data_IF_851951199195
#
_entry.id   IF_851951199195
#
_cell.length_a   1.000
_cell.length_b   1.000
_cell.length_c   1.000
_cell.angle_alpha   90.00
_cell.angle_beta   90.00
_cell.angle_gamma   90.00
#
_symmetry.space_group_name_H-M   'P 1'
#
loop_
_entity.id
_entity.type
_entity.pdbx_description
1 polymer ?
#
# COMPACT_ATOMS: atom_id res chain seq x y z
N UNK A 1 -0.54 -56.28 59.37
CA UNK A 1 -0.51 -56.51 57.83
C UNK A 1 -0.53 -55.54 57.70
N UNK A 2 -0.09 -54.49 57.11
CA UNK A 2 -0.61 -52.91 56.27
C UNK A 2 0.06 -53.29 54.92
N UNK A 3 -0.98 -52.80 54.16
CA UNK A 3 -0.79 -53.09 52.98
C UNK A 3 -0.59 -51.19 52.38
N UNK A 4 0.65 -51.27 51.91
CA UNK A 4 0.99 -49.82 51.31
C UNK A 4 0.53 -50.29 49.71
N UNK A 5 -0.14 -49.49 49.48
CA UNK A 5 -0.70 -49.28 48.12
C UNK A 5 0.36 -47.92 47.54
N UNK A 6 1.35 -48.09 46.51
CA UNK A 6 2.20 -47.22 45.75
C UNK A 6 1.11 -46.72 44.80
N UNK A 7 0.62 -45.77 45.23
CA UNK A 7 0.13 -44.52 43.90
C UNK A 7 1.41 -44.12 42.96
N UNK A 8 1.75 -44.24 42.01
CA UNK A 8 2.99 -44.12 40.96
C UNK A 8 2.06 -43.05 40.40
N UNK A 9 2.17 -41.59 40.56
CA UNK A 9 2.12 -40.36 39.85
C UNK A 9 2.15 -40.88 38.46
N UNK A 10 1.76 -41.16 37.41
CA UNK A 10 2.40 -40.94 35.81
C UNK A 10 2.41 -39.35 35.49
N UNK A 11 3.64 -38.63 35.39
CA UNK A 11 4.07 -37.55 35.00
C UNK A 11 3.82 -37.13 33.35
N UNK A 12 2.47 -37.15 33.19
CA UNK A 12 1.74 -36.64 32.02
C UNK A 12 2.53 -35.35 31.63
N UNK A 13 4.01 -36.13 30.48
CA UNK A 13 4.70 -35.11 29.70
C UNK A 13 4.14 -34.52 28.97
N UNK A 14 3.53 -33.30 28.66
CA UNK A 14 2.83 -32.48 28.21
C UNK A 14 3.53 -31.89 27.30
N UNK A 15 3.19 -32.49 26.02
CA UNK A 15 4.30 -32.17 24.63
C UNK A 15 3.86 -31.16 24.02
N UNK A 16 5.16 -29.99 24.38
CA UNK A 16 5.21 -28.43 23.92
C UNK A 16 5.05 -28.50 22.29
N UNK A 17 4.41 -28.17 22.15
CA UNK A 17 3.91 -28.33 20.29
C UNK A 17 5.07 -26.96 20.13
N UNK A 18 5.49 -27.25 19.03
CA UNK A 18 6.92 -26.42 18.56
C UNK A 18 6.06 -25.08 17.81
N UNK A 19 6.49 -24.00 17.98
CA UNK A 19 5.96 -23.06 17.35
C UNK A 19 6.92 -22.96 15.71
N UNK A 20 5.98 -22.72 14.43
CA UNK A 20 6.83 -22.01 13.45
C UNK A 20 6.91 -21.15 13.26
N UNK A 21 8.05 -20.43 12.93
CA UNK A 21 8.13 -19.25 12.76
C UNK A 21 7.53 -18.61 11.37
N UNK A 22 6.75 -17.67 11.32
CA UNK A 22 6.37 -16.86 10.03
C UNK A 22 7.72 -16.08 8.76
N UNK A 23 7.77 -16.53 7.57
CA UNK A 23 8.38 -16.11 7.30
C UNK A 23 7.82 -15.04 6.07
N UNK A 24 8.39 -13.56 6.74
CA UNK A 24 7.96 -12.21 5.95
C UNK A 24 8.95 -11.99 4.56
N UNK A 25 8.02 -12.25 3.88
CA UNK A 25 8.71 -11.30 2.06
C UNK A 25 7.60 -10.00 1.64
N UNK A 26 8.60 -9.31 0.81
CA UNK A 26 7.87 -8.63 0.14
C UNK A 26 7.09 -8.88 -1.44
N UNK A 27 6.37 -8.34 -1.91
CA UNK A 27 5.01 -8.79 -2.63
C UNK A 27 5.47 -7.74 -3.92
N UNK A 28 5.61 -8.44 -4.83
CA UNK A 28 5.91 -7.81 -6.21
C UNK A 28 5.58 -9.21 -7.54
N UNK A 29 4.77 -8.29 -8.24
CA UNK A 29 4.07 -8.96 -9.38
C UNK A 29 3.17 -10.17 -9.16
N UNK A 30 2.10 -10.08 -8.01
CA UNK A 30 1.17 -10.94 -7.69
C UNK A 30 1.64 -12.07 -7.00
N UNK A 31 3.38 -12.13 -6.17
CA UNK A 31 3.95 -12.98 -5.87
C UNK A 31 4.64 -12.55 -4.32
N UNK A 32 4.82 -13.50 -3.19
CA UNK A 32 5.86 -13.30 -2.12
C UNK A 32 7.05 -13.83 -2.35
N UNK A 33 7.76 -12.69 -2.76
CA UNK A 33 9.13 -12.74 -3.24
C UNK A 33 10.25 -12.44 -1.79
N UNK A 34 11.35 -12.74 -1.69
CA UNK A 34 12.72 -12.48 -1.24
C UNK A 34 13.45 -11.67 -1.58
N UNK A 35 14.15 -10.69 -0.69
CA UNK A 35 14.84 -9.56 -1.82
C UNK A 35 16.10 -10.76 -2.38
N UNK A 36 16.41 -9.94 -3.54
CA UNK A 36 17.46 -11.05 -4.38
C UNK A 36 18.59 -10.98 -3.66
N UNK A 37 19.06 -10.03 -2.77
CA UNK A 37 20.42 -9.98 -2.25
C UNK A 37 20.40 -10.93 -1.05
N UNK A 38 19.08 -11.69 -0.11
CA UNK A 38 18.91 -12.27 0.23
C UNK A 38 19.54 -11.80 1.86
N UNK A 39 19.61 -10.70 1.98
CA UNK A 39 19.65 -9.76 3.01
C UNK A 39 18.33 -9.49 3.51
N UNK A 40 18.27 -9.69 4.75
CA UNK A 40 17.34 -9.26 5.67
C UNK A 40 17.40 -8.45 6.73
N UNK A 41 16.82 -7.37 7.35
CA UNK A 41 17.29 -7.01 8.91
C UNK A 41 16.03 -7.39 9.85
N UNK A 42 16.18 -7.21 11.58
CA UNK A 42 15.59 -7.58 11.81
C UNK A 42 14.52 -6.66 12.70
N UNK A 43 13.33 -6.65 12.93
CA UNK A 43 11.96 -6.18 13.72
C UNK A 43 11.58 -6.69 14.48
N UNK A 44 11.58 -6.08 16.04
CA UNK A 44 11.52 -6.65 17.72
C UNK A 44 10.06 -5.89 17.46
N UNK A 45 9.35 -6.97 17.96
CA UNK A 45 8.10 -6.58 18.37
C UNK A 45 7.08 -7.05 19.52
N UNK A 46 6.24 -6.94 20.51
CA UNK A 46 5.46 -7.54 21.06
C UNK A 46 5.01 -8.68 21.17
N UNK A 47 5.06 -10.02 21.56
CA UNK A 47 4.27 -11.37 21.10
C UNK A 47 2.87 -11.09 22.21
N UNK A 48 2.05 -11.32 21.40
CA UNK A 48 0.51 -11.00 21.90
C UNK A 48 0.79 -11.73 23.29
N UNK A 49 0.12 -11.35 24.00
CA UNK A 49 -0.07 -12.17 25.14
C UNK A 49 1.15 -12.69 26.39
N UNK A 50 2.28 -12.27 25.96
CA UNK A 50 3.40 -12.32 26.62
C UNK A 50 4.25 -10.94 26.81
N UNK A 51 4.91 -10.70 27.43
CA UNK A 51 6.34 -9.88 28.18
C UNK A 51 7.18 -9.72 27.25
N UNK A 52 7.15 -11.27 26.51
CA UNK A 52 8.02 -11.53 25.67
C UNK A 52 8.01 -10.87 24.15
N UNK A 53 9.82 -9.99 23.50
CA UNK A 53 9.05 -9.43 22.58
C UNK A 53 9.79 -10.72 20.63
N UNK A 54 9.12 -10.62 20.52
CA UNK A 54 9.25 -10.95 18.81
C UNK A 54 10.12 -10.26 18.00
N UNK A 55 11.57 -11.03 17.51
CA UNK A 55 11.88 -10.85 17.11
C UNK A 55 11.99 -11.37 15.39
N UNK A 56 12.09 -11.17 14.29
CA UNK A 56 11.29 -11.45 12.98
C UNK A 56 12.15 -10.70 11.85
N UNK A 57 12.46 -11.49 10.46
CA UNK A 57 13.84 -11.06 9.80
C UNK A 57 12.74 -10.52 8.55
N UNK A 58 13.01 -9.59 8.20
CA UNK A 58 12.34 -8.90 7.14
C UNK A 58 13.46 -8.66 6.12
N UNK A 59 12.76 -8.89 4.50
CA UNK A 59 13.84 -8.92 3.70
C UNK A 59 14.04 -7.40 3.64
N UNK A 60 15.18 -7.51 3.36
CA UNK A 60 15.60 -5.74 2.80
C UNK A 60 16.64 -5.61 1.49
N UNK A 61 14.91 -5.04 0.84
CA UNK A 61 15.15 -4.39 -0.75
C UNK A 61 15.86 -4.15 -1.29
N UNK A 62 15.85 -4.56 -2.14
CA UNK A 62 17.77 -3.91 -2.85
C UNK A 62 16.97 -3.07 -4.35
N UNK A 63 18.32 -2.24 -4.78
CA UNK A 63 18.07 -1.25 -5.98
C UNK A 63 17.49 -2.41 -7.03
N UNK A 64 17.82 -3.58 -7.22
CA UNK A 64 17.26 -5.04 -8.06
C UNK A 64 16.09 -4.77 -7.93
N UNK A 65 15.45 -5.32 -6.80
CA UNK A 65 14.38 -5.19 -6.09
C UNK A 65 13.43 -3.82 -6.81
N UNK A 66 13.52 -2.96 -6.36
CA UNK A 66 12.90 -1.83 -6.47
C UNK A 66 13.28 -2.08 -8.58
N UNK A 67 13.88 -1.99 -9.45
CA UNK A 67 13.78 -2.07 -10.75
C UNK A 67 12.83 -3.01 -11.10
N UNK A 68 12.76 -4.46 -10.58
CA UNK A 68 12.33 -5.80 -11.05
C UNK A 68 10.59 -5.10 -10.39
N UNK A 69 10.40 -4.44 -9.31
CA UNK A 69 8.71 -4.11 -8.77
C UNK A 69 8.23 -3.16 -10.16
N UNK A 70 9.94 -2.60 -10.24
CA UNK A 70 8.73 -1.30 -11.83
C UNK A 70 8.56 -2.11 -13.26
N UNK A 71 9.45 -2.91 -13.02
CA UNK A 71 9.05 -3.76 -14.63
C UNK A 71 7.98 -4.74 -14.36
N UNK A 72 7.66 -5.17 -12.50
CA UNK A 72 6.05 -5.99 -12.85
C UNK A 72 4.97 -5.08 -13.05
N UNK A 73 4.57 -3.39 -11.97
CA UNK A 73 4.22 -2.76 -12.31
C UNK A 73 3.94 -1.94 -13.73
N UNK A 74 4.72 -1.52 -14.68
CA UNK A 74 5.05 -1.19 -15.99
C UNK A 74 4.02 -2.59 -16.61
N UNK A 75 4.53 -3.82 -16.32
CA UNK A 75 3.69 -5.32 -17.63
C UNK A 75 2.51 -5.30 -16.76
N UNK A 76 1.52 -4.37 -16.03
CA UNK A 76 0.50 -4.63 -15.59
C UNK A 76 -0.45 -3.78 -15.55
N UNK A 77 0.18 -2.15 -16.14
CA UNK A 77 -0.20 -1.27 -16.36
C UNK A 77 -1.72 -1.09 -17.13
N UNK A 78 -1.22 -1.35 -18.79
CA UNK A 78 -2.11 -1.54 -19.56
C UNK A 78 -3.25 -2.45 -19.39
N UNK A 79 -2.87 -3.27 -18.84
CA UNK A 79 -4.17 -4.94 -18.40
C UNK A 79 -5.06 -3.91 -17.26
N UNK A 80 -4.53 -3.16 -16.49
CA UNK A 80 -5.47 -2.86 -15.40
C UNK A 80 -5.76 -1.34 -15.36
N UNK A 81 -5.24 -0.78 -16.62
CA UNK A 81 -5.81 1.13 -17.06
C UNK A 81 -7.07 0.75 -18.22
N UNK A 82 -6.77 -0.32 -18.85
CA UNK A 82 -7.79 -1.13 -19.43
C UNK A 82 -9.14 -1.49 -19.41
N UNK A 83 -9.29 -1.64 -17.93
CA UNK A 83 -10.28 -2.05 -17.19
C UNK A 83 -10.94 -0.97 -17.12
N UNK A 84 -12.52 -1.25 -17.52
CA UNK A 84 -13.71 -0.21 -16.85
C UNK A 84 -13.38 0.27 -15.45
N UNK A 85 -13.93 1.66 -15.18
CA UNK A 85 -13.88 2.06 -13.54
C UNK A 85 -14.79 1.50 -13.17
N UNK A 86 -15.77 0.87 -13.37
CA UNK A 86 -17.22 -0.09 -12.27
C UNK A 86 -16.15 -1.41 -12.03
N UNK A 87 -15.61 -2.24 -13.19
CA UNK A 87 -14.57 -3.15 -12.47
C UNK A 87 -13.34 -3.06 -11.18
N UNK A 88 -12.90 -1.73 -11.80
CA UNK A 88 -12.27 -1.38 -10.45
C UNK A 88 -12.65 -1.52 -9.40
N UNK A 89 -13.92 -0.79 -9.32
CA UNK A 89 -14.65 -0.76 -8.29
C UNK A 89 -14.61 -2.08 -7.65
N UNK A 90 -15.32 -2.79 -8.33
CA UNK A 90 -15.70 -4.20 -7.85
C UNK A 90 -14.25 -4.80 -7.17
N UNK A 91 -13.24 -4.69 -7.45
CA UNK A 91 -12.10 -5.07 -7.16
C UNK A 91 -11.58 -4.82 -5.74
N UNK A 92 -11.91 -3.18 -6.08
CA UNK A 92 -11.54 -2.41 -4.39
C UNK A 92 -12.74 -2.61 -3.11
N UNK A 93 -13.89 -2.87 -3.83
CA UNK A 93 -14.93 -3.24 -3.11
C UNK A 93 -14.41 -5.02 -2.46
N UNK A 94 -14.06 -5.81 -3.23
CA UNK A 94 -13.30 -7.17 -2.77
C UNK A 94 -12.07 -6.75 -1.94
N UNK A 95 -11.17 -6.43 -2.01
CA UNK A 95 -10.32 -5.73 -1.11
C UNK A 95 -10.33 -5.14 0.61
N UNK A 96 -11.97 -4.72 0.37
CA UNK A 96 -12.47 -4.20 1.60
C UNK A 96 -13.03 -5.13 2.38
N UNK A 97 -13.78 -6.61 1.80
CA UNK A 97 -14.42 -7.48 2.19
C UNK A 97 -12.73 -8.29 3.14
N UNK A 98 -11.89 -7.95 2.01
CA UNK A 98 -10.59 -9.04 2.41
C UNK A 98 -9.73 -8.65 3.56
N UNK A 99 -10.19 -7.03 3.88
CA UNK A 99 -9.49 -6.43 5.20
C UNK A 99 -10.03 -6.99 6.11
N UNK A 100 -11.84 -6.60 6.36
CA UNK A 100 -12.78 -6.70 6.86
C UNK A 100 -12.62 -8.65 7.34
N UNK A 101 -12.29 -9.70 6.51
CA UNK A 101 -12.67 -11.11 6.82
C UNK A 101 -11.01 -10.97 7.92
N UNK A 102 -9.88 -10.26 7.72
CA UNK A 102 -8.54 -10.82 8.08
C UNK A 102 -8.48 -9.45 9.41
N UNK A 103 -10.09 -8.79 9.96
CA UNK A 103 -9.55 -7.94 10.26
C UNK A 103 -9.22 -8.39 12.06
N UNK A 104 -8.93 -9.29 12.51
CA UNK A 104 -8.40 -9.57 13.83
C UNK A 104 -6.79 -9.89 14.07
N UNK A 105 -6.25 -10.59 12.60
CA UNK A 105 -4.89 -10.56 12.10
C UNK A 105 -4.13 -8.94 11.97
N UNK A 106 -4.80 -8.19 11.24
CA UNK A 106 -4.50 -6.66 11.20
C UNK A 106 -4.57 -6.19 12.67
N UNK A 107 -5.42 -6.05 13.38
CA UNK A 107 -5.40 -5.99 14.53
C UNK A 107 -4.02 -6.38 15.32
N UNK A 108 -4.19 -7.67 15.34
CA UNK A 108 -2.86 -8.38 16.00
C UNK A 108 -1.35 -7.91 15.64
N UNK A 109 -1.67 -7.66 14.19
CA UNK A 109 -0.22 -6.82 13.60
C UNK A 109 0.05 -5.82 14.06
N UNK A 110 -0.82 -4.64 14.28
CA UNK A 110 -1.06 -3.26 14.49
C UNK A 110 -0.18 -3.11 16.31
N UNK A 111 -1.27 -4.10 16.63
CA UNK A 111 -0.71 -4.59 18.40
C UNK A 111 1.16 -4.71 19.06
N UNK A 112 1.55 -5.48 17.61
CA UNK A 112 2.53 -6.13 17.68
C UNK A 112 4.06 -5.51 17.55
N UNK A 113 3.11 -4.21 16.77
CA UNK A 113 3.93 -3.00 16.55
C UNK A 113 4.10 -1.74 17.14
N UNK A 114 3.19 -2.23 18.28
CA UNK A 114 3.74 -1.24 19.41
C UNK A 114 1.93 -0.30 19.03
N UNK A 115 1.13 -0.45 18.75
CA UNK A 115 -0.30 0.24 18.83
C UNK A 115 -1.13 -0.36 20.40
N UNK A 116 -2.06 0.72 20.89
CA UNK A 116 -3.08 0.17 21.83
C UNK A 116 -4.33 -1.04 20.91
N UNK A 117 -4.92 -1.68 21.34
CA UNK A 117 -5.97 -2.79 20.78
C UNK A 117 -6.70 -1.37 19.86
N UNK A 118 -7.26 -1.01 20.79
CA UNK A 118 -8.40 0.19 20.52
C UNK A 118 -7.87 1.29 19.49
N UNK A 119 -6.83 1.55 19.89
CA UNK A 119 -6.22 2.60 18.60
C UNK A 119 -6.09 1.79 16.69
N UNK A 120 -5.77 0.49 17.46
CA UNK A 120 -5.58 -1.09 16.05
C UNK A 120 -6.64 -1.32 15.48
N UNK A 121 -7.94 -1.17 16.24
CA UNK A 121 -9.27 -1.70 16.11
C UNK A 121 -9.86 -0.23 15.05
N UNK A 122 -9.51 0.80 15.75
CA UNK A 122 -10.26 2.06 14.95
C UNK A 122 -9.73 2.60 13.35
N UNK A 123 -7.97 2.08 13.47
CA UNK A 123 -7.05 1.66 12.26
C UNK A 123 -7.73 0.92 11.50
N UNK A 124 -8.13 -0.15 12.00
CA UNK A 124 -8.45 -1.30 10.74
C UNK A 124 -9.73 -1.02 10.36
N UNK A 125 -10.79 -0.20 11.22
CA UNK A 125 -12.28 -0.27 10.65
C UNK A 125 -11.92 0.99 9.81
N UNK A 126 -11.05 2.40 9.95
CA UNK A 126 -11.34 3.53 9.33
C UNK A 126 -10.65 2.64 7.65
N UNK A 127 -9.43 1.88 8.03
CA UNK A 127 -9.04 1.40 6.61
C UNK A 127 -10.07 0.94 5.57
N UNK A 128 -10.90 -0.10 6.33
CA UNK A 128 -12.06 -1.09 5.80
C UNK A 128 -13.16 0.20 4.62
N UNK A 129 -13.45 1.19 5.59
CA UNK A 129 -14.32 2.46 4.81
C UNK A 129 -13.77 3.17 4.41
N UNK A 130 -12.76 3.31 4.19
CA UNK A 130 -11.92 3.96 3.41
C UNK A 130 -11.82 3.14 2.17
N UNK A 131 -11.49 2.04 2.02
CA UNK A 131 -11.45 0.78 1.17
C UNK A 131 -12.66 1.23 -0.19
N UNK A 132 -14.01 0.71 0.72
CA UNK A 132 -15.30 1.20 0.72
C UNK A 132 -15.54 2.69 -0.17
N UNK A 133 -15.10 4.15 0.53
CA UNK A 133 -15.34 4.77 -0.04
C UNK A 133 -14.36 4.76 -1.54
N UNK A 134 -13.45 4.59 -2.12
CA UNK A 134 -12.56 4.75 -3.27
C UNK A 134 -13.58 3.79 -3.82
N UNK A 135 -13.61 2.44 -3.53
CA UNK A 135 -14.38 1.47 -4.29
C UNK A 135 -15.56 2.01 -5.07
N UNK A 136 -16.53 3.16 -4.27
CA UNK A 136 -17.56 3.54 -4.46
C UNK A 136 -17.42 5.24 -5.49
N UNK A 137 -16.18 5.22 -5.43
CA UNK A 137 -15.82 6.50 -6.50
C UNK A 137 -15.64 6.26 -7.68
N UNK A 138 -15.04 4.90 -8.02
CA UNK A 138 -14.20 4.39 -8.93
C UNK A 138 -14.89 4.91 -10.25
N UNK A 139 -16.43 4.50 -10.52
CA UNK A 139 -17.14 5.23 -11.53
C UNK A 139 -17.41 6.46 -11.93
N UNK A 140 -17.37 7.42 -10.31
CA UNK A 140 -18.02 8.83 -10.38
C UNK A 140 -16.53 9.82 -10.96
N UNK A 141 -15.19 9.28 -11.04
CA UNK A 141 -14.03 9.73 -11.11
C UNK A 141 -14.47 11.10 -12.43
N UNK A 142 -14.58 10.26 -13.66
CA UNK A 142 -14.88 11.33 -14.87
C UNK A 142 -15.72 11.84 -14.45
N UNK A 143 -16.97 12.09 -13.60
CA UNK A 143 -17.98 12.74 -14.02
C UNK A 143 -17.71 13.54 -13.25
N UNK A 144 -16.64 13.92 -11.84
CA UNK A 144 -16.66 14.78 -11.22
C UNK A 144 -15.20 15.65 -11.78
N UNK A 145 -14.34 14.91 -12.17
CA UNK A 145 -13.45 15.86 -13.15
C UNK A 145 -13.22 16.16 -14.67
N UNK A 146 -14.13 15.68 -15.23
CA UNK A 146 -13.82 15.84 -16.90
C UNK A 146 -14.71 17.45 -16.88
N UNK A 147 -14.58 17.98 -17.94
CA UNK A 147 -15.08 19.43 -18.36
C UNK A 147 -15.55 19.03 -20.15
N UNK A 148 -16.13 20.27 -20.34
CA UNK A 148 -16.43 20.52 -21.52
C UNK A 148 -16.33 21.89 -20.98
N UNK A 149 -15.22 22.08 -22.37
CA UNK A 149 -14.50 23.18 -22.80
C UNK A 149 -14.68 24.67 -23.63
N UNK A 150 -15.99 25.60 -23.66
CA UNK A 150 -15.92 26.45 -24.66
C UNK A 150 -15.07 26.90 -25.07
N UNK A 151 -15.19 26.68 -26.31
CA UNK A 151 -14.29 27.25 -27.59
C UNK A 151 -14.95 28.21 -28.56
N UNK A 152 -13.85 28.93 -29.06
CA UNK A 152 -14.38 30.28 -30.42
C UNK A 152 -14.02 29.00 -31.54
N UNK A 153 -14.98 28.72 -32.32
CA UNK A 153 -14.58 28.22 -33.57
C UNK A 153 -16.03 26.65 -33.48
N UNK A 154 -15.51 26.20 -34.63
CA UNK A 154 -16.60 24.90 -34.97
C UNK A 154 -15.77 23.81 -34.58
N UNK A 155 -15.50 23.66 -33.11
CA UNK A 155 -15.28 22.27 -31.96
C UNK A 155 -15.37 22.28 -31.13
N UNK A 156 -15.74 20.95 -30.47
CA UNK A 156 -16.27 20.35 -29.43
C UNK A 156 -14.89 20.33 -28.15
N UNK A 157 -14.29 20.85 -27.68
CA UNK A 157 -13.52 20.59 -26.88
C UNK A 157 -14.04 20.40 -25.58
N UNK A 158 -13.61 19.05 -25.05
CA UNK A 158 -13.63 18.67 -23.73
C UNK A 158 -12.24 17.97 -23.09
N UNK A 159 -12.66 17.70 -21.88
CA UNK A 159 -10.95 17.02 -20.89
C UNK A 159 -11.33 15.81 -19.80
N UNK A 160 -10.97 14.89 -20.55
CA UNK A 160 -11.14 13.44 -19.58
C UNK A 160 -9.91 13.51 -18.69
N UNK A 161 -9.83 12.63 -17.28
CA UNK A 161 -9.17 12.34 -16.79
C UNK A 161 -8.31 10.93 -17.32
N UNK A 162 -7.15 11.00 -17.54
CA UNK A 162 -6.64 10.09 -17.75
C UNK A 162 -5.76 9.60 -16.91
N UNK A 163 -5.12 8.16 -16.19
CA UNK A 163 -3.79 7.43 -15.15
C UNK A 163 -2.78 7.92 -15.35
N UNK A 164 -2.12 8.58 -14.48
CA UNK A 164 -1.05 9.03 -14.24
C UNK A 164 -0.07 8.15 -14.79
N UNK A 165 -0.01 6.70 -14.86
CA UNK A 165 0.61 5.36 -15.23
C UNK A 165 1.27 5.09 -13.90
N UNK A 166 2.21 4.76 -14.26
CA UNK A 166 3.27 3.99 -12.58
C UNK A 166 3.67 5.47 -11.64
N UNK A 167 2.96 5.39 -10.89
CA UNK A 167 3.48 5.85 -9.48
C UNK A 167 4.00 5.27 -8.56
N UNK A 168 5.40 5.57 -8.01
CA UNK A 168 6.20 5.05 -6.49
C UNK A 168 5.12 5.83 -5.20
N UNK A 169 5.22 5.13 -4.31
CA UNK A 169 4.91 5.65 -2.87
C UNK A 169 6.10 5.23 -1.90
N UNK A 170 6.03 6.45 -1.08
CA UNK A 170 6.74 6.25 0.32
C UNK A 170 5.53 6.09 1.60
N UNK A 171 5.54 4.90 1.91
CA UNK A 171 4.28 5.11 2.77
C UNK A 171 4.84 5.82 4.09
N UNK A 172 3.54 6.15 4.82
CA UNK A 172 4.58 6.83 6.18
C UNK A 172 4.36 5.60 7.04
N UNK A 173 5.29 5.73 8.33
CA UNK A 173 5.59 4.99 9.57
C UNK A 173 4.30 4.53 10.02
N UNK A 174 3.56 5.46 10.50
CA UNK A 174 2.03 5.69 11.19
C UNK A 174 0.82 6.65 10.72
N UNK A 175 0.29 6.06 10.61
CA UNK A 175 -0.69 4.87 10.55
C UNK A 175 -0.07 3.91 9.81
N UNK A 176 0.14 2.57 9.90
CA UNK A 176 0.60 1.74 8.91
C UNK A 176 -0.32 0.93 8.23
N UNK A 177 -1.83 0.50 8.43
CA UNK A 177 -2.66 -0.07 7.84
C UNK A 177 -2.97 1.33 6.79
N UNK A 178 -3.91 2.06 7.99
CA UNK A 178 -4.42 3.08 7.15
C UNK A 178 -3.86 4.20 6.23
N UNK A 179 -2.64 4.28 6.50
CA UNK A 179 -1.41 4.73 5.68
C UNK A 179 -1.02 3.83 4.26
N UNK A 180 -1.14 3.05 4.81
CA UNK A 180 -1.36 2.27 2.95
C UNK A 180 -2.22 2.50 1.93
N UNK A 181 -3.89 1.96 2.59
CA UNK A 181 -4.99 2.46 2.24
C UNK A 181 -5.17 3.41 1.83
N UNK A 182 -4.45 4.58 2.65
CA UNK A 182 -4.85 6.15 2.02
C UNK A 182 -3.94 6.94 1.09
N UNK A 183 -2.64 5.85 0.66
CA UNK A 183 -1.70 6.43 -0.29
C UNK A 183 -2.09 5.69 -1.76
N UNK A 184 -2.25 4.12 -1.44
CA UNK A 184 -2.49 3.20 -2.37
C UNK A 184 -3.79 3.30 -3.41
N UNK A 185 -5.13 3.34 -2.41
CA UNK A 185 -6.08 3.20 -3.47
C UNK A 185 -6.77 4.31 -4.12
N UNK A 186 -6.00 5.74 -3.92
CA UNK A 186 -6.29 6.96 -4.88
C UNK A 186 -5.34 6.49 -5.83
N UNK A 187 -4.31 6.11 -6.25
CA UNK A 187 -3.93 5.70 -7.37
C UNK A 187 -3.98 4.54 -8.31
N UNK A 188 -4.37 3.15 -7.29
CA UNK A 188 -5.13 2.29 -7.97
C UNK A 188 -6.93 2.75 -8.67
N UNK A 189 -7.82 3.59 -7.74
CA UNK A 189 -9.02 3.62 -8.81
C UNK A 189 -8.86 4.53 -9.99
N UNK A 190 -7.60 4.85 -10.18
CA UNK A 190 -7.50 5.53 -11.44
C UNK A 190 -7.34 5.00 -12.52
N UNK A 191 -6.93 3.89 -12.41
CA UNK A 191 -6.18 2.96 -13.17
C UNK A 191 -4.52 3.03 -13.04
N UNK A 192 -3.99 3.50 -12.56
CA UNK A 192 -2.49 3.67 -12.29
C UNK A 192 -1.97 1.79 -11.75
N UNK A 193 -0.69 2.30 -11.57
CA UNK A 193 -0.02 0.56 -11.19
C UNK A 193 1.17 1.42 -10.06
N UNK A 194 1.56 0.97 -8.81
CA UNK A 194 2.11 1.28 -7.61
C UNK A 194 3.41 0.57 -7.48
N UNK A 195 4.62 1.06 -7.02
CA UNK A 195 5.92 0.28 -6.15
C UNK A 195 5.64 1.15 -5.24
N UNK A 196 5.43 0.25 -3.65
CA UNK A 196 5.51 0.76 -2.93
C UNK A 196 6.69 0.76 -1.65
N UNK A 197 7.51 1.69 -1.50
CA UNK A 197 8.24 1.15 -0.38
C UNK A 197 7.14 1.35 1.46
N UNK A 198 7.21 0.43 2.08
CA UNK A 198 6.40 0.09 3.16
C UNK A 198 7.63 0.51 4.43
N UNK A 199 6.46 1.21 5.50
CA UNK A 199 7.07 1.78 6.63
C UNK A 199 8.21 0.36 7.27
N UNK A 200 9.58 1.33 7.68
CA UNK A 200 10.74 0.66 7.74
C UNK A 200 11.03 0.31 9.43
N UNK A 201 10.24 0.68 10.03
CA UNK A 201 10.10 0.27 11.41
C UNK A 201 9.67 -0.70 12.01
N UNK A 202 8.50 -1.20 11.41
CA UNK A 202 7.46 -2.33 11.28
C UNK A 202 6.78 -2.99 10.23
N UNK A 203 7.33 -3.75 8.85
CA UNK A 203 6.30 -3.80 7.85
C UNK A 203 5.72 -4.72 8.03
N UNK A 204 5.34 -5.37 9.21
CA UNK A 204 4.78 -6.78 9.12
C UNK A 204 2.94 -6.62 8.56
N UNK A 205 2.39 -5.39 9.02
CA UNK A 205 1.19 -4.75 8.96
C UNK A 205 1.11 -4.56 7.45
N UNK A 206 2.25 -4.20 6.53
CA UNK A 206 2.38 -3.88 5.13
C UNK A 206 2.16 -5.58 4.37
N UNK A 207 2.98 -6.38 4.71
CA UNK A 207 2.57 -7.87 4.38
C UNK A 207 1.16 -8.65 4.64
N UNK A 208 1.04 -8.20 5.85
CA UNK A 208 -0.77 -9.26 6.20
C UNK A 208 -1.19 -8.39 4.94
N UNK A 209 -1.05 -6.68 4.65
CA UNK A 209 -2.13 -6.21 3.47
C UNK A 209 -1.70 -6.41 2.34
N UNK A 210 -0.70 -7.03 2.07
CA UNK A 210 -0.36 -7.99 0.80
C UNK A 210 -1.24 -8.64 1.12
N UNK A 211 -1.51 -9.72 1.93
CA UNK A 211 -2.34 -10.74 1.41
C UNK A 211 -3.84 -10.50 1.45
N UNK A 212 -4.51 -9.91 1.51
CA UNK A 212 -5.44 -9.01 1.43
C UNK A 212 -5.51 -8.81 0.28
N UNK A 213 -4.49 -8.20 -0.61
CA UNK A 213 -4.58 -7.49 -1.85
C UNK A 213 -4.11 -8.68 -2.92
N UNK A 214 -3.37 -9.84 -2.62
CA UNK A 214 -3.48 -11.01 -3.33
C UNK A 214 -4.82 -11.94 -3.22
N UNK A 215 -5.70 -11.79 -2.22
CA UNK A 215 -7.12 -12.48 -2.50
C UNK A 215 -8.46 -11.74 -2.74
N UNK A 216 -8.26 -10.55 -3.22
CA UNK A 216 -9.18 -9.49 -3.36
C UNK A 216 -9.70 -9.44 -5.00
N UNK A 217 -8.93 -10.24 -5.94
CA UNK A 217 -8.89 -10.37 -7.42
C UNK A 217 -8.39 -8.84 -7.98
N UNK A 218 -7.39 -8.48 -7.10
CA UNK A 218 -6.37 -7.32 -7.74
C UNK A 218 -5.30 -8.04 -8.94
N UNK A 219 -4.84 -7.81 -9.95
CA UNK A 219 -4.30 -8.08 -10.83
C UNK A 219 -2.82 -8.09 -10.26
N UNK A 220 -1.65 -9.31 -10.22
CA UNK A 220 -0.56 -9.02 -10.18
C UNK A 220 0.24 -8.36 -10.82
N UNK A 221 0.95 -7.06 -10.10
CA UNK A 221 1.85 -6.06 -10.60
C UNK A 221 0.95 -4.95 -10.41
N UNK A 222 -0.17 -4.79 -10.18
CA UNK A 222 -1.11 -3.41 -10.33
C UNK A 222 -0.49 -3.15 -8.41
N UNK A 223 -0.26 -3.74 -7.88
CA UNK A 223 0.34 -3.24 -6.07
C UNK A 223 1.41 -3.38 -6.44
N UNK A 224 2.87 -3.38 -6.09
CA UNK A 224 3.78 -4.07 -5.33
C UNK A 224 4.55 -3.39 -4.35
N UNK A 225 4.44 -4.24 -3.30
CA UNK A 225 5.23 -3.32 -2.00
C UNK A 225 6.86 -4.24 -1.29
N UNK A 226 8.19 -3.24 -1.68
CA UNK A 226 9.03 -3.99 -1.26
C UNK A 226 9.56 -3.13 0.31
N UNK A 227 9.92 -4.18 1.14
CA UNK A 227 10.21 -3.59 2.03
C UNK A 227 12.05 -3.29 2.35
N UNK A 228 12.02 -2.62 3.41
CA UNK A 228 13.62 -2.22 2.95
C UNK A 228 14.30 -0.52 3.62
N UNK A 229 15.13 0.01 3.80
CA UNK A 229 15.28 1.46 3.87
C UNK A 229 14.90 2.38 2.47
N UNK A 230 13.98 3.44 3.17
CA UNK A 230 13.34 4.41 2.68
C UNK A 230 14.66 4.88 1.83
N UNK A 231 15.48 5.44 2.31
CA UNK A 231 16.63 5.95 2.59
C UNK A 231 17.24 6.07 0.86
N UNK A 232 17.25 4.20 0.97
CA UNK A 232 18.25 3.35 -0.63
C UNK A 232 16.79 3.72 -1.65
N UNK A 233 15.94 3.21 -1.48
CA UNK A 233 14.65 2.74 -2.14
C UNK A 233 14.29 4.33 -3.10
N UNK A 234 13.94 4.89 -2.44
CA UNK A 234 13.02 5.74 -2.82
C UNK A 234 13.82 6.65 -3.62
N UNK A 235 14.93 7.25 -3.29
CA UNK A 235 15.52 7.92 -4.59
C UNK A 235 16.00 6.94 -5.56
N UNK A 236 16.01 5.55 -5.78
CA UNK A 236 15.96 4.80 -7.11
C UNK A 236 14.71 4.92 -7.58
N UNK A 237 14.02 5.02 -6.88
CA UNK A 237 11.98 5.16 -7.85
C UNK A 237 12.01 6.43 -8.13
N UNK A 238 12.67 7.31 -7.46
CA UNK A 238 12.64 8.90 -7.99
C UNK A 238 13.11 8.80 -9.20
N UNK A 239 14.47 8.34 -9.60
CA UNK A 239 15.43 8.50 -10.74
C UNK A 239 14.58 7.95 -11.69
N UNK A 240 14.23 6.73 -11.72
CA UNK A 240 14.02 5.58 -12.61
C UNK A 240 12.66 6.27 -13.58
N UNK A 241 12.81 5.85 -14.81
CA UNK A 241 12.14 7.26 -16.03
C UNK A 241 10.77 6.62 -16.11
N UNK A 242 10.65 5.31 -15.95
CA UNK A 242 9.34 4.99 -15.92
C UNK A 242 7.85 4.70 -14.63
N UNK A 243 8.58 5.84 -13.44
CA UNK A 243 7.88 6.28 -12.61
C UNK A 243 7.28 7.92 -13.30
N UNK A 244 6.00 7.63 -13.39
CA UNK A 244 5.79 9.33 -13.75
C UNK A 244 5.19 10.30 -12.47
N UNK A 245 4.99 9.14 -11.37
CA UNK A 245 4.50 10.35 -10.44
C UNK A 245 5.43 9.37 -9.02
N UNK A 246 5.58 10.08 -8.00
CA UNK A 246 6.43 9.89 -7.10
C UNK A 246 5.57 10.91 -5.38
N UNK A 247 5.01 10.11 -4.49
CA UNK A 247 4.37 10.83 -3.34
C UNK A 247 5.07 10.13 -2.25
N UNK A 248 5.58 10.91 -1.19
CA UNK A 248 6.08 10.56 -0.11
C UNK A 248 5.86 11.02 1.23
N UNK A 249 5.21 10.03 1.92
CA UNK A 249 4.55 10.33 3.21
C UNK A 249 5.58 10.42 3.93
N UNK A 250 6.45 10.75 4.60
CA UNK A 250 7.72 10.72 5.36
C UNK A 250 8.18 12.30 6.68
N UNK A 251 8.20 11.99 7.76
CA UNK A 251 8.79 13.40 8.48
C UNK A 251 10.16 13.54 8.16
N UNK A 252 10.98 12.78 7.60
CA UNK A 252 12.10 12.70 7.50
C UNK A 252 12.59 13.55 6.43
N UNK A 253 12.49 14.93 6.29
CA UNK A 253 13.39 16.13 5.88
C UNK A 253 14.12 16.10 4.96
N UNK A 254 15.13 15.21 5.00
CA UNK A 254 16.04 15.23 4.16
C UNK A 254 16.31 14.11 3.11
N UNK A 255 14.97 12.96 3.58
CA UNK A 255 14.70 12.20 2.43
C UNK A 255 13.34 12.95 1.15
N UNK A 256 12.74 13.90 2.12
CA UNK A 256 11.56 14.17 1.13
C UNK A 256 12.66 15.44 0.46
N UNK A 257 13.65 16.14 0.70
CA UNK A 257 14.92 16.85 -0.13
C UNK A 257 15.31 15.98 -0.87
N UNK A 258 15.43 14.86 -0.69
CA UNK A 258 16.84 13.80 -1.80
C UNK A 258 15.64 13.61 -2.81
N UNK A 259 14.11 12.99 -2.55
CA UNK A 259 13.34 12.38 -3.76
C UNK A 259 13.41 13.45 -4.61
N UNK A 260 12.77 14.77 -4.08
CA UNK A 260 12.29 15.81 -4.90
C UNK A 260 13.41 16.03 -5.91
N UNK A 261 14.99 16.77 -5.29
CA UNK A 261 15.74 16.46 -6.34
C UNK A 261 16.17 15.40 -7.21
N UNK A 262 15.95 13.83 -6.25
CA UNK A 262 16.12 13.24 -7.70
C UNK A 262 15.31 12.96 -8.33
N UNK A 263 13.68 13.51 -8.21
CA UNK A 263 12.62 13.43 -9.34
C UNK A 263 12.99 14.63 -10.00
N UNK A 264 13.58 15.68 -10.37
CA UNK A 264 13.78 16.64 -11.03
C UNK A 264 14.38 16.30 -12.31
N UNK A 265 15.08 15.37 -12.44
CA UNK A 265 15.60 14.72 -13.60
C UNK A 265 15.13 14.38 -15.09
N UNK A 266 13.71 14.15 -14.70
CA UNK A 266 12.59 14.05 -15.47
C UNK A 266 11.41 14.31 -15.47
N UNK A 267 10.00 14.99 -16.70
CA UNK A 267 9.15 15.07 -16.06
C UNK A 267 8.44 14.17 -15.44
N UNK A 268 8.30 14.10 -13.83
CA UNK A 268 7.17 13.79 -13.28
C UNK A 268 6.57 14.25 -11.95
N UNK A 269 5.59 14.36 -11.55
CA UNK A 269 4.56 14.61 -10.60
C UNK A 269 5.19 13.81 -9.39
N UNK A 270 6.44 14.72 -8.69
CA UNK A 270 6.79 15.06 -7.06
C UNK A 270 6.16 15.08 -5.98
N UNK A 271 5.22 14.50 -5.22
CA UNK A 271 4.89 15.14 -3.75
C UNK A 271 5.26 15.03 -2.71
N UNK A 272 6.12 15.44 -1.71
CA UNK A 272 5.94 14.92 -0.44
C UNK A 272 5.32 15.72 0.54
N UNK A 273 4.95 14.50 1.82
CA UNK A 273 4.06 14.87 3.26
C UNK A 273 4.51 15.01 4.20
N UNK A 274 4.76 15.79 4.89
CA UNK A 274 5.53 15.50 6.78
C UNK A 274 3.86 15.29 7.40
N UNK A 275 4.61 15.70 8.86
CA UNK A 275 4.08 14.80 10.00
C UNK A 275 2.15 15.36 9.96
N UNK A 276 1.96 16.65 9.72
CA UNK A 276 0.79 17.39 9.76
C UNK A 276 0.11 16.51 8.48
N UNK A 277 0.39 16.40 7.85
CA UNK A 277 -0.44 15.82 6.41
C UNK A 277 -0.09 14.01 6.84
N UNK A 278 0.52 13.58 7.25
CA UNK A 278 0.62 12.05 7.92
C UNK A 278 -0.37 11.73 8.80
N UNK A 279 -0.48 12.94 10.16
CA UNK A 279 -1.70 13.28 11.12
C UNK A 279 -2.94 13.14 10.24
N UNK A 280 -3.32 13.96 9.37
CA UNK A 280 -4.68 14.21 8.84
C UNK A 280 -5.27 12.67 8.68
N UNK A 281 -4.40 12.01 7.69
CA UNK A 281 -4.78 10.51 7.53
C UNK A 281 -5.67 9.52 8.48
N UNK A 282 -5.78 9.99 9.51
CA UNK A 282 -6.29 9.15 10.77
C UNK A 282 -7.96 10.02 11.03
N UNK A 283 -7.98 11.17 10.25
CA UNK A 283 -9.43 12.18 9.87
C UNK A 283 -9.81 10.67 8.88
N UNK A 284 -11.30 10.75 9.47
CA UNK A 284 -12.25 10.42 8.39
C UNK A 284 -12.44 11.05 6.86
N UNK A 285 -12.70 12.20 7.24
CA UNK A 285 -12.87 12.95 5.63
C UNK A 285 -11.76 13.71 5.34
N UNK A 286 -11.14 13.95 6.09
CA UNK A 286 -9.68 14.54 5.67
C UNK A 286 -8.45 14.09 4.78
N UNK A 287 -8.61 12.58 5.56
CA UNK A 287 -7.65 11.60 4.93
C UNK A 287 -8.20 11.21 3.58
N UNK A 288 -9.27 10.84 3.10
CA UNK A 288 -9.59 10.65 1.95
C UNK A 288 -10.12 12.12 0.54
N UNK A 289 -10.39 11.86 -0.23
CA UNK A 289 -11.07 12.57 -1.38
C UNK A 289 -10.71 12.76 -2.49
N UNK A 290 -10.92 14.15 -3.52
CA UNK A 290 -10.35 14.07 -5.13
C UNK A 290 -9.15 14.46 -4.68
N UNK A 291 -8.77 15.69 -4.18
CA UNK A 291 -7.52 15.98 -3.98
C UNK A 291 -6.12 14.79 -3.96
N UNK A 292 -7.04 13.59 -3.35
CA UNK A 292 -5.69 12.62 -3.57
C UNK A 292 -5.58 11.42 -4.57
N UNK A 293 -6.88 11.54 -5.50
CA UNK A 293 -6.99 10.73 -6.62
C UNK A 293 -6.19 11.56 -8.05
N UNK A 294 -6.71 13.11 -7.67
CA UNK A 294 -6.36 13.93 -8.74
C UNK A 294 -3.93 14.27 -9.42
N UNK A 295 -3.94 13.69 -7.99
CA UNK A 295 -2.11 13.38 -7.87
C UNK A 295 -2.13 12.29 -8.88
N UNK A 296 -2.79 11.40 -9.07
CA UNK A 296 -2.86 10.06 -9.99
C UNK A 296 -3.11 10.43 -11.21
N UNK A 297 -3.70 11.55 -12.05
CA UNK A 297 -4.56 11.87 -12.90
C UNK A 297 -3.67 12.83 -13.93
N UNK A 298 -3.81 12.43 -14.88
CA UNK A 298 -3.37 13.33 -16.66
C UNK A 298 -5.28 13.88 -17.45
N UNK A 299 -4.81 15.44 -17.17
CA UNK A 299 -5.54 15.42 -18.10
C UNK A 299 -6.00 15.89 -19.16
N UNK A 300 -6.24 15.36 -20.07
CA UNK A 300 -6.25 15.19 -21.40
C UNK A 300 -7.29 16.08 -22.24
N UNK A 301 -7.30 17.18 -22.71
CA UNK A 301 -7.72 17.57 -23.42
C UNK A 301 -8.09 17.85 -25.01
N UNK A 302 -9.62 17.28 -25.54
CA UNK A 302 -9.54 16.93 -26.99
C UNK A 302 -10.49 17.79 -27.72
N UNK A 303 -9.49 18.48 -28.70
CA UNK A 303 -10.47 19.42 -29.33
C UNK A 303 -11.23 18.54 -30.75
N UNK A 304 -12.27 18.29 -31.39
CA UNK A 304 -12.87 17.76 -31.91
C UNK A 304 -13.87 18.45 -32.82
N UNK A 305 -13.42 18.78 -34.14
CA UNK A 305 -13.60 19.00 -35.40
C UNK A 305 -15.79 18.98 -34.96
N UNK A 306 -16.21 19.54 -35.19
CA UNK A 306 -17.43 19.67 -35.31
C UNK A 306 -18.71 20.34 -37.07
N UNK A 307 -18.84 19.51 -38.22
CA UNK A 307 -18.81 19.52 -38.99
C UNK A 307 -20.07 20.76 -39.02
N UNK A 308 -19.20 22.00 -40.05
CA UNK A 308 -20.75 22.87 -40.82
C UNK A 308 -21.29 22.20 -41.41
#
# INVERSE_FOLDING_TARGET
MANHANQGAAASTQRVRLTVPRAYKMYVGGAFIRSESGRYYQVSGMTTGSADTEVVNIPLGSRKDARDAVLAAKGALHGWSARTPFNRGQILYRLAEMLESRRDELVTSLVRAGASAADAGTEVDTSVDRALWYAGLADKISALVASHNPVAGPHFGFTLPEPVGLAAIVAPESPALLGLVSTILPAIVTGSTVVVVAGERDPRTAIVFCECLATSDLPGGVVNVLTGRASELAPQLARHREVQALDAWTSDTALRALVEREGAGSVKRVKTHGDAAIAALRDADAGQGLGFVERFLEMKTVWHPVGI
#
